data_IF_022996376493
#
_entry.id   IF_022996376493
#
_cell.length_a   1.000
_cell.length_b   1.000
_cell.length_c   1.000
_cell.angle_alpha   90.00
_cell.angle_beta   90.00
_cell.angle_gamma   90.00
#
_symmetry.space_group_name_H-M   'P 1'
#
loop_
_entity.id
_entity.type
_entity.pdbx_description
1 polymer ?
#
# COMPACT_ATOMS: atom_id res chain seq x y z
N UNK A 1 64.44 25.81 -49.96
CA UNK A 1 63.99 25.81 -51.22
C UNK A 1 63.94 27.25 -51.54
N UNK A 2 62.79 27.90 -51.34
CA UNK A 2 62.78 28.88 -51.20
C UNK A 2 63.87 29.93 -51.03
N UNK A 3 64.50 30.57 -49.90
CA UNK A 3 65.55 31.38 -49.67
C UNK A 3 66.63 30.70 -50.45
N UNK A 4 67.32 30.26 -50.48
CA UNK A 4 68.18 30.13 -51.64
C UNK A 4 67.95 30.45 -53.08
N UNK A 5 66.38 31.10 -53.61
CA UNK A 5 65.92 31.37 -54.63
C UNK A 5 65.82 32.78 -54.77
N UNK A 6 66.31 33.70 -53.21
CA UNK A 6 65.54 34.98 -52.97
C UNK A 6 67.00 35.75 -52.86
N UNK A 7 68.32 34.71 -52.07
CA UNK A 7 69.53 35.17 -51.88
C UNK A 7 70.08 35.56 -53.13
N UNK A 8 69.87 34.87 -53.90
CA UNK A 8 70.25 34.40 -55.69
C UNK A 8 70.18 35.67 -56.23
N UNK A 9 68.90 36.01 -56.09
CA UNK A 9 67.91 37.17 -56.63
C UNK A 9 68.52 38.75 -56.53
N UNK A 10 68.58 38.72 -54.59
CA UNK A 10 69.74 39.36 -54.39
C UNK A 10 71.04 40.10 -54.67
N UNK A 11 71.69 38.62 -54.64
CA UNK A 11 72.63 38.89 -55.10
C UNK A 11 73.00 39.82 -56.86
N UNK A 12 72.07 38.98 -57.70
CA UNK A 12 72.08 39.33 -59.02
C UNK A 12 71.26 40.96 -58.78
N UNK A 13 70.68 41.45 -57.93
CA UNK A 13 69.80 42.52 -58.41
C UNK A 13 71.12 43.94 -57.53
N UNK A 14 72.44 43.70 -56.81
CA UNK A 14 73.37 44.10 -56.15
C UNK A 14 74.48 44.20 -57.07
N UNK A 15 74.45 43.02 -57.95
CA UNK A 15 75.72 43.37 -59.24
C UNK A 15 75.35 43.79 -60.43
N UNK A 16 74.31 44.25 -60.39
CA UNK A 16 73.52 45.36 -61.77
C UNK A 16 73.28 46.59 -61.17
N UNK A 17 72.69 46.71 -59.85
CA UNK A 17 73.29 48.13 -59.37
C UNK A 17 74.70 48.52 -59.28
N UNK A 18 75.69 47.70 -58.84
CA UNK A 18 77.07 47.85 -59.28
C UNK A 18 77.65 48.31 -60.47
N UNK A 19 77.18 47.74 -61.50
CA UNK A 19 77.01 48.31 -62.91
C UNK A 19 76.83 49.62 -63.40
N UNK A 20 75.56 49.60 -62.90
CA UNK A 20 74.81 51.07 -63.45
C UNK A 20 75.43 52.05 -62.55
N UNK A 21 75.77 52.38 -61.16
CA UNK A 21 76.45 54.05 -60.91
C UNK A 21 77.87 53.75 -61.59
N UNK A 22 78.29 53.13 -62.82
CA UNK A 22 79.21 54.11 -63.46
C UNK A 22 78.90 55.13 -64.69
N UNK A 23 77.47 54.73 -64.72
CA UNK A 23 77.28 55.74 -66.03
C UNK A 23 75.96 56.68 -65.68
N UNK A 24 76.37 57.89 -66.02
CA UNK A 24 74.78 59.17 -65.03
C UNK A 24 73.79 58.57 -66.44
N UNK A 25 73.95 58.51 -67.48
CA UNK A 25 73.08 58.31 -68.26
C UNK A 25 71.89 57.48 -67.91
N UNK A 26 72.25 56.10 -67.40
CA UNK A 26 71.82 55.04 -66.66
C UNK A 26 70.87 55.34 -65.28
N UNK A 27 71.30 56.67 -65.09
CA UNK A 27 70.18 56.95 -63.63
C UNK A 27 69.38 56.57 -63.15
N UNK A 28 68.24 57.12 -64.44
CA UNK A 28 67.02 57.41 -63.98
C UNK A 28 66.67 55.27 -64.17
N UNK A 29 67.18 54.93 -65.08
CA UNK A 29 66.59 53.52 -65.09
C UNK A 29 67.20 52.60 -63.49
N UNK A 30 68.52 52.99 -62.94
CA UNK A 30 68.65 53.06 -61.80
C UNK A 30 67.35 52.67 -60.77
N UNK A 31 67.10 54.15 -60.46
CA UNK A 31 65.84 54.77 -59.16
C UNK A 31 64.70 53.72 -60.12
N UNK A 32 64.32 53.29 -60.98
CA UNK A 32 63.13 52.58 -61.35
C UNK A 32 63.59 50.94 -61.02
N UNK A 33 64.46 50.69 -60.89
CA UNK A 33 64.89 49.24 -60.71
C UNK A 33 64.90 48.47 -59.15
N UNK A 34 65.87 50.29 -58.67
CA UNK A 34 65.54 49.80 -56.86
C UNK A 34 64.22 50.16 -56.39
N UNK A 35 63.02 51.26 -57.36
CA UNK A 35 61.35 50.72 -56.67
C UNK A 35 60.70 49.63 -57.18
N UNK A 36 61.37 49.11 -58.30
CA UNK A 36 60.84 47.81 -58.86
C UNK A 36 61.03 46.35 -57.76
N UNK A 37 62.55 46.37 -57.11
CA UNK A 37 62.89 45.38 -56.09
C UNK A 37 62.20 45.99 -55.00
N UNK A 38 62.53 47.25 -54.52
CA UNK A 38 61.44 47.31 -53.13
C UNK A 38 59.92 47.02 -53.18
N UNK A 39 59.55 46.88 -54.49
CA UNK A 39 57.62 46.09 -54.30
C UNK A 39 58.29 45.29 -54.56
N UNK A 40 59.18 43.98 -55.46
CA UNK A 40 59.26 42.74 -55.22
C UNK A 40 59.22 42.31 -54.14
N UNK A 41 60.04 43.04 -53.17
CA UNK A 41 60.56 42.58 -51.45
C UNK A 41 58.94 42.89 -50.84
N UNK A 42 58.16 43.70 -50.91
CA UNK A 42 57.29 43.77 -50.09
C UNK A 42 56.24 43.11 -50.57
N UNK A 43 56.21 42.77 -51.59
CA UNK A 43 55.17 41.83 -52.22
C UNK A 43 55.35 40.06 -51.86
N UNK A 44 56.65 39.62 -52.02
CA UNK A 44 57.11 39.03 -51.33
C UNK A 44 56.85 38.42 -49.85
N UNK A 45 57.50 38.99 -48.82
CA UNK A 45 56.73 39.37 -47.55
C UNK A 45 55.66 39.26 -47.24
N UNK A 46 54.72 40.07 -48.25
CA UNK A 46 53.21 39.80 -47.55
C UNK A 46 52.51 38.65 -48.17
N UNK A 47 52.88 37.92 -49.18
CA UNK A 47 53.10 36.33 -49.13
C UNK A 47 53.32 35.57 -48.71
N UNK A 48 54.66 35.34 -47.45
CA UNK A 48 55.00 34.84 -46.97
C UNK A 48 53.87 35.10 -45.29
N UNK A 49 53.31 36.25 -45.21
CA UNK A 49 52.54 36.45 -44.26
C UNK A 49 50.85 35.68 -44.44
N UNK A 50 50.35 35.93 -45.78
CA UNK A 50 49.39 35.61 -46.36
C UNK A 50 49.27 33.88 -46.29
N UNK A 51 50.58 33.17 -46.58
CA UNK A 51 50.82 31.54 -46.65
C UNK A 51 50.54 31.11 -45.39
N UNK A 52 51.09 32.03 -43.60
CA UNK A 52 51.16 31.46 -43.06
C UNK A 52 49.88 31.32 -42.30
N UNK A 53 49.62 32.74 -42.79
CA UNK A 53 48.12 32.88 -42.16
C UNK A 53 47.09 32.23 -42.72
N UNK A 54 46.69 31.58 -43.79
CA UNK A 54 46.11 30.04 -44.30
C UNK A 54 46.42 29.27 -43.89
N UNK A 55 47.74 28.55 -43.56
CA UNK A 55 47.85 27.29 -42.59
C UNK A 55 47.34 27.66 -41.46
N UNK A 56 47.23 28.75 -40.78
CA UNK A 56 47.26 28.97 -39.21
C UNK A 56 45.52 28.33 -39.41
N UNK A 57 44.80 29.40 -40.38
CA UNK A 57 43.34 29.31 -40.24
C UNK A 57 42.60 27.76 -41.06
N UNK A 58 43.63 27.30 -41.75
CA UNK A 58 43.31 25.37 -42.46
C UNK A 58 43.17 24.88 -40.81
N UNK A 59 44.47 24.79 -40.09
CA UNK A 59 44.62 24.41 -38.37
C UNK A 59 43.13 24.75 -37.82
N UNK A 60 42.70 26.00 -37.52
CA UNK A 60 41.67 26.43 -37.06
C UNK A 60 40.49 25.68 -37.28
N UNK A 61 40.43 25.61 -38.62
CA UNK A 61 39.65 25.26 -39.00
C UNK A 61 38.94 23.58 -38.73
N UNK A 62 40.13 22.65 -38.72
CA UNK A 62 40.27 21.32 -38.54
C UNK A 62 39.89 21.14 -37.06
N UNK A 63 40.41 21.94 -36.26
CA UNK A 63 40.50 21.80 -35.04
C UNK A 63 38.74 22.11 -34.86
N UNK A 64 38.13 23.01 -34.96
CA UNK A 64 36.86 23.27 -34.76
C UNK A 64 36.12 22.14 -35.36
N UNK A 65 36.39 21.52 -36.56
CA UNK A 65 35.58 20.71 -37.08
C UNK A 65 35.56 19.57 -36.15
N UNK A 66 36.67 18.71 -35.83
CA UNK A 66 36.88 18.08 -34.71
C UNK A 66 35.80 18.44 -33.44
N UNK A 67 35.98 19.48 -32.81
CA UNK A 67 34.95 19.84 -31.71
C UNK A 67 33.93 19.89 -32.08
N UNK A 68 32.88 20.15 -33.24
CA UNK A 68 31.59 19.60 -33.56
C UNK A 68 31.33 18.98 -33.64
N UNK A 69 32.31 17.98 -34.40
CA UNK A 69 31.76 16.48 -34.21
C UNK A 69 32.00 15.77 -33.03
N UNK A 70 32.64 16.04 -32.17
CA UNK A 70 32.97 15.49 -30.63
C UNK A 70 31.57 16.06 -30.31
N UNK A 71 31.00 17.43 -30.33
CA UNK A 71 29.59 17.82 -29.41
C UNK A 71 28.27 17.34 -29.81
N UNK A 72 28.49 16.67 -31.37
CA UNK A 72 27.38 16.28 -32.56
C UNK A 72 27.13 14.32 -31.84
N UNK A 73 28.56 13.94 -31.35
CA UNK A 73 28.17 12.59 -30.98
C UNK A 73 28.05 12.46 -29.52
N UNK A 74 28.45 13.36 -28.54
CA UNK A 74 27.89 13.51 -27.26
C UNK A 74 26.31 14.08 -27.05
N UNK A 75 26.07 14.82 -27.93
CA UNK A 75 24.59 15.21 -28.18
C UNK A 75 23.67 14.22 -28.07
N UNK A 76 24.16 13.32 -29.54
CA UNK A 76 23.57 11.65 -29.83
C UNK A 76 23.26 10.76 -28.58
N UNK A 77 24.59 10.68 -28.47
CA UNK A 77 24.49 9.98 -26.93
C UNK A 77 23.90 10.41 -25.25
N UNK A 78 23.63 11.80 -25.51
CA UNK A 78 22.84 11.94 -24.42
C UNK A 78 21.11 11.92 -24.98
N UNK A 79 20.82 12.16 -26.50
CA UNK A 79 19.28 11.65 -26.83
C UNK A 79 19.12 9.98 -26.79
N UNK A 80 19.71 9.68 -26.76
CA UNK A 80 19.58 8.14 -26.64
C UNK A 80 19.39 7.74 -24.98
N UNK A 81 20.03 8.37 -23.92
CA UNK A 81 20.22 8.30 -22.35
C UNK A 81 18.73 8.90 -22.20
N UNK A 82 18.09 10.24 -22.75
CA UNK A 82 17.01 11.00 -22.40
C UNK A 82 16.24 9.57 -23.22
N UNK A 83 16.29 9.30 -23.70
CA UNK A 83 14.80 8.45 -24.44
C UNK A 83 14.59 6.95 -23.37
N UNK A 84 15.89 6.42 -22.66
CA UNK A 84 15.36 5.83 -22.03
C UNK A 84 15.59 5.82 -20.65
N UNK A 85 15.34 7.10 -19.84
CA UNK A 85 14.99 7.83 -18.80
C UNK A 85 13.66 7.92 -19.12
N UNK A 86 13.19 8.57 -20.08
CA UNK A 86 11.65 8.78 -20.13
C UNK A 86 11.12 7.77 -20.18
N UNK A 87 11.53 6.43 -20.53
CA UNK A 87 10.66 5.06 -20.91
C UNK A 87 10.95 4.38 -19.58
N UNK A 88 11.89 4.92 -18.75
CA UNK A 88 11.60 4.42 -17.08
C UNK A 88 10.93 5.36 -16.17
N UNK A 89 10.88 6.21 -16.50
CA UNK A 89 10.05 7.14 -15.62
C UNK A 89 8.36 6.59 -16.30
N UNK A 90 7.85 6.47 -17.41
CA UNK A 90 6.65 5.77 -17.37
C UNK A 90 6.61 4.54 -16.95
N UNK A 91 7.32 3.42 -17.24
CA UNK A 91 7.46 2.85 -15.82
C UNK A 91 7.03 2.61 -14.91
N UNK A 92 8.06 3.69 -14.03
CA UNK A 92 7.63 4.10 -12.70
C UNK A 92 6.66 5.01 -12.59
N UNK A 93 5.94 5.09 -13.27
CA UNK A 93 4.64 5.86 -13.33
C UNK A 93 3.13 4.76 -13.36
N UNK A 94 3.59 4.08 -13.95
CA UNK A 94 2.61 2.72 -13.81
C UNK A 94 2.57 1.67 -12.93
N UNK A 95 3.58 1.80 -12.19
CA UNK A 95 4.05 1.28 -10.73
C UNK A 95 3.41 1.55 -9.81
N UNK A 96 3.31 3.33 -10.06
CA UNK A 96 3.00 3.98 -8.94
C UNK A 96 1.47 3.91 -8.97
N UNK A 97 0.41 4.44 -9.97
CA UNK A 97 -0.65 4.18 -10.54
C UNK A 97 -1.33 2.62 -10.26
N UNK A 98 -0.49 1.18 -10.28
CA UNK A 98 -1.24 0.33 -10.02
C UNK A 98 -0.91 -0.14 -8.76
N UNK A 99 0.10 0.75 -7.62
CA UNK A 99 0.34 0.71 -6.43
C UNK A 99 -1.22 1.34 -5.67
N UNK A 100 -0.93 2.43 -6.21
CA UNK A 100 -2.55 3.16 -5.65
C UNK A 100 -3.43 2.36 -6.12
N UNK A 101 -3.91 2.02 -7.05
CA UNK A 101 -5.34 0.90 -6.93
C UNK A 101 -4.97 0.08 -6.43
N UNK A 102 -4.01 -0.53 -6.21
CA UNK A 102 -3.89 -1.64 -4.88
C UNK A 102 -4.45 -1.27 -3.53
N UNK A 103 -3.83 0.00 -3.40
CA UNK A 103 -3.81 0.52 -1.83
C UNK A 103 -5.29 0.73 -2.00
N UNK A 104 -6.18 1.42 -2.65
CA UNK A 104 -7.69 2.02 -2.84
C UNK A 104 -8.29 0.79 -2.48
N UNK A 105 -8.31 -0.62 -3.06
CA UNK A 105 -9.14 -1.72 -3.12
C UNK A 105 -8.75 -2.29 -1.62
N UNK A 106 -7.38 -2.27 -0.99
CA UNK A 106 -7.00 -2.79 -0.15
C UNK A 106 -8.15 -1.71 1.04
N UNK A 107 -7.88 -0.52 0.83
CA UNK A 107 -8.67 0.07 1.90
C UNK A 107 -10.19 -0.33 1.97
N UNK A 108 -10.64 -0.32 0.61
CA UNK A 108 -12.50 -0.66 0.25
C UNK A 108 -13.07 -2.16 1.24
N UNK A 109 -11.67 -3.20 1.26
CA UNK A 109 -11.47 -4.32 2.10
C UNK A 109 -11.70 -4.59 3.16
N UNK A 110 -10.86 -3.35 3.72
CA UNK A 110 -10.82 -3.19 5.24
C UNK A 110 -11.94 -2.58 5.68
N UNK A 111 -12.52 -1.75 5.20
CA UNK A 111 -14.09 -1.00 5.67
C UNK A 111 -15.27 -1.55 5.43
N UNK A 112 -14.91 -2.63 4.50
CA UNK A 112 -16.38 -3.81 4.39
C UNK A 112 -16.23 -4.47 5.67
N UNK A 113 -14.58 -5.27 6.00
CA UNK A 113 -14.53 -6.12 7.58
C UNK A 113 -14.93 -5.52 8.04
N UNK A 114 -14.82 -3.81 8.73
CA UNK A 114 -14.92 -2.99 9.37
C UNK A 114 -16.33 -3.28 9.55
N UNK A 115 -17.21 -2.99 8.68
CA UNK A 115 -18.89 -2.67 8.79
C UNK A 115 -18.74 -4.12 9.18
N UNK A 116 -19.04 -5.35 8.76
CA UNK A 116 -18.79 -6.46 9.25
C UNK A 116 -18.27 -6.99 10.63
N UNK A 117 -17.65 -6.84 10.93
CA UNK A 117 -17.03 -6.75 12.42
C UNK A 117 -18.22 -5.70 13.31
N UNK A 118 -18.11 -4.69 13.23
CA UNK A 118 -19.67 -3.84 13.62
C UNK A 118 -20.80 -4.78 13.83
N UNK A 119 -21.65 -5.36 12.63
CA UNK A 119 -22.65 -6.09 12.95
C UNK A 119 -22.46 -7.34 13.31
N UNK A 120 -21.49 -8.08 13.48
CA UNK A 120 -21.06 -9.38 14.18
C UNK A 120 -21.33 -8.96 15.75
N UNK A 121 -20.39 -7.90 16.12
CA UNK A 121 -20.51 -7.62 17.22
C UNK A 121 -22.01 -7.08 17.82
N UNK A 122 -22.67 -6.58 17.14
CA UNK A 122 -24.12 -6.36 17.52
C UNK A 122 -24.51 -7.30 17.65
N UNK A 123 -25.08 -8.19 16.36
CA UNK A 123 -25.65 -9.77 16.60
C UNK A 123 -24.90 -10.38 18.20
N UNK A 124 -23.57 -10.24 18.47
CA UNK A 124 -23.12 -11.00 19.55
C UNK A 124 -23.80 -10.50 20.86
N UNK A 125 -24.15 -9.22 21.09
CA UNK A 125 -24.38 -8.42 22.30
C UNK A 125 -25.91 -8.48 22.23
N UNK A 126 -26.70 -8.92 21.15
CA UNK A 126 -28.38 -9.61 20.92
C UNK A 126 -28.21 -10.30 21.27
N UNK A 127 -27.36 -11.72 21.02
CA UNK A 127 -27.98 -12.92 21.60
C UNK A 127 -27.07 -12.85 22.94
N UNK A 128 -26.42 -12.38 23.55
CA UNK A 128 -25.91 -12.30 24.95
C UNK A 128 -27.11 -11.70 25.62
N UNK A 129 -27.67 -10.52 25.19
CA UNK A 129 -28.59 -10.32 25.79
C UNK A 129 -29.78 -11.53 25.95
N UNK A 130 -30.26 -12.10 24.62
CA UNK A 130 -31.34 -12.93 24.76
C UNK A 130 -31.19 -14.16 25.83
N UNK A 131 -29.78 -14.53 25.95
CA UNK A 131 -29.37 -15.37 26.54
C UNK A 131 -29.34 -15.37 28.18
N UNK A 132 -29.10 -13.73 28.68
CA UNK A 132 -29.83 -13.54 30.14
C UNK A 132 -31.35 -13.67 30.73
N UNK A 133 -32.14 -13.11 28.98
CA UNK A 133 -33.25 -13.47 29.75
C UNK A 133 -33.80 -14.77 30.06
N UNK A 134 -33.56 -15.36 29.03
CA UNK A 134 -33.81 -16.88 28.95
C UNK A 134 -33.02 -17.08 30.41
N UNK A 135 -31.84 -17.24 30.93
CA UNK A 135 -31.68 -17.59 32.01
C UNK A 135 -32.29 -17.15 33.10
N UNK A 136 -32.74 -15.85 33.41
CA UNK A 136 -33.90 -15.42 34.17
C UNK A 136 -35.04 -16.19 34.34
N UNK A 137 -35.63 -16.40 32.80
CA UNK A 137 -36.95 -17.32 33.01
C UNK A 137 -36.85 -18.65 33.05
N UNK A 138 -35.88 -19.33 33.34
CA UNK A 138 -34.92 -20.75 33.92
C UNK A 138 -35.17 -20.85 34.91
N UNK A 139 -34.52 -19.70 35.72
CA UNK A 139 -34.33 -19.56 37.28
C UNK A 139 -36.02 -19.21 37.66
N UNK A 140 -36.74 -18.79 37.26
CA UNK A 140 -38.36 -18.01 37.63
C UNK A 140 -39.12 -19.60 37.73
N UNK A 141 -38.70 -20.72 36.37
CA UNK A 141 -39.24 -21.43 36.11
C UNK A 141 -39.11 -22.99 37.64
N UNK A 142 -37.36 -22.62 37.83
CA UNK A 142 -36.79 -23.70 38.56
C UNK A 142 -37.63 -23.36 39.77
N UNK A 143 -37.85 -22.15 39.97
CA UNK A 143 -38.31 -21.72 41.38
C UNK A 143 -40.04 -22.72 41.55
N UNK A 144 -40.64 -21.62 40.64
CA UNK A 144 -42.16 -22.28 40.71
C UNK A 144 -42.10 -24.01 40.68
N UNK A 145 -41.16 -24.77 39.91
CA UNK A 145 -41.05 -25.75 40.05
C UNK A 145 -40.92 -26.30 41.30
N UNK A 146 -39.58 -25.72 42.14
CA UNK A 146 -39.77 -26.52 43.60
C UNK A 146 -40.94 -25.66 44.09
N UNK A 147 -41.35 -24.68 44.12
CA UNK A 147 -42.83 -24.84 44.57
C UNK A 147 -43.86 -25.40 44.88
N UNK A 148 -44.04 -26.34 43.67
CA UNK A 148 -44.89 -27.04 43.30
C UNK A 148 -44.64 -28.35 43.49
N UNK A 149 -43.65 -28.47 43.72
CA UNK A 149 -42.96 -30.08 44.15
C UNK A 149 -43.09 -30.27 45.79
N UNK A 150 -42.66 -29.59 46.37
CA UNK A 150 -42.78 -28.75 47.82
C UNK A 150 -44.39 -28.77 48.01
N UNK A 151 -45.25 -28.02 47.41
CA UNK A 151 -46.91 -28.39 47.29
C UNK A 151 -47.56 -29.43 47.31
N UNK A 152 -46.73 -30.62 46.24
CA UNK A 152 -47.34 -32.21 46.16
C UNK A 152 -47.02 -32.84 47.09
N UNK A 153 -45.35 -32.73 47.76
CA UNK A 153 -45.00 -33.33 48.92
C UNK A 153 -45.89 -33.18 50.33
N UNK A 154 -46.55 -31.88 50.62
CA UNK A 154 -46.95 -31.54 51.59
C UNK A 154 -48.69 -32.19 51.30
N UNK A 155 -49.36 -32.02 50.15
CA UNK A 155 -50.70 -32.82 49.54
C UNK A 155 -50.33 -34.10 50.02
N UNK A 156 -49.34 -35.00 49.28
CA UNK A 156 -49.09 -36.27 49.57
C UNK A 156 -49.26 -36.35 50.93
N UNK A 157 -48.64 -35.92 51.79
CA UNK A 157 -48.89 -36.08 53.36
C UNK A 157 -49.93 -36.23 54.04
N UNK A 158 -50.02 -34.79 53.54
CA UNK A 158 -51.78 -34.27 54.32
C UNK A 158 -52.54 -35.58 53.61
N UNK A 159 -52.81 -36.30 52.45
CA UNK A 159 -53.90 -37.14 52.21
C UNK A 159 -53.49 -38.27 52.77
N UNK A 160 -52.17 -39.02 53.29
CA UNK A 160 -51.92 -39.90 53.95
C UNK A 160 -52.32 -40.11 55.47
N UNK A 161 -52.00 -38.89 55.74
CA UNK A 161 -52.90 -38.21 57.04
C UNK A 161 -54.35 -38.57 57.08
N UNK A 162 -54.99 -37.96 56.30
CA UNK A 162 -56.07 -37.96 56.55
C UNK A 162 -56.82 -39.67 55.65
N UNK A 163 -56.01 -40.11 55.15
CA UNK A 163 -56.72 -41.49 55.17
C UNK A 163 -56.19 -42.48 56.06
N UNK A 164 -55.30 -42.53 57.04
CA UNK A 164 -54.90 -42.82 57.69
C UNK A 164 -56.29 -42.67 59.36
N UNK A 165 -56.60 -40.93 59.11
CA UNK A 165 -57.65 -41.03 60.47
C UNK A 165 -59.12 -41.91 59.67
N UNK A 166 -59.28 -41.72 58.50
CA UNK A 166 -60.23 -42.55 58.44
C UNK A 166 -60.62 -44.05 58.06
N UNK A 167 -59.31 -44.58 58.12
CA UNK A 167 -59.33 -46.23 58.54
C UNK A 167 -59.19 -45.94 60.17
N UNK A 168 -59.16 -45.59 60.93
CA UNK A 168 -58.91 -45.49 62.66
C UNK A 168 -60.55 -45.03 62.99
N UNK A 169 -61.54 -43.73 62.18
CA UNK A 169 -62.93 -43.59 62.30
C UNK A 169 -63.74 -44.69 61.35
N UNK A 170 -63.02 -45.46 60.59
CA UNK A 170 -64.13 -46.85 60.15
C UNK A 170 -64.00 -48.00 61.13
N UNK A 171 -63.17 -47.86 61.69
CA UNK A 171 -62.17 -48.92 63.29
C UNK A 171 -63.41 -48.55 64.58
N UNK A 172 -63.32 -47.81 64.50
CA UNK A 172 -64.45 -47.13 65.54
C UNK A 172 -65.50 -47.21 65.22
N UNK A 173 -66.17 -47.12 64.38
CA UNK A 173 -67.51 -47.39 63.62
C UNK A 173 -67.89 -48.52 63.73
N UNK A 174 -66.99 -49.70 63.39
CA UNK A 174 -67.16 -51.12 63.19
C UNK A 174 -67.56 -51.84 65.00
N UNK A 175 -66.44 -51.29 65.70
CA UNK A 175 -66.39 -51.77 67.44
C UNK A 175 -67.34 -50.91 67.48
N UNK A 176 -67.92 -49.98 67.63
CA UNK A 176 -69.43 -49.41 68.12
C UNK A 176 -70.49 -50.00 67.68
N UNK A 177 -70.85 -50.16 66.22
CA UNK A 177 -71.90 -50.90 65.50
C UNK A 177 -71.72 -52.52 65.79
N UNK A 178 -70.69 -53.59 66.40
CA UNK A 178 -70.35 -54.87 66.91
C UNK A 178 -70.73 -54.23 68.63
N UNK A 179 -70.38 -53.66 69.14
CA UNK A 179 -70.77 -53.00 70.64
C UNK A 179 -72.62 -52.93 70.97
N UNK A 180 -73.14 -51.77 70.02
CA UNK A 180 -74.59 -52.36 69.69
C UNK A 180 -75.25 -53.32 69.45
N UNK A 181 -74.93 -53.97 68.56
CA UNK A 181 -75.58 -55.53 68.59
C UNK A 181 -75.11 -56.12 69.80
N UNK A 182 -74.18 -56.33 70.03
CA UNK A 182 -73.94 -56.95 71.31
C UNK A 182 -75.06 -56.54 72.31
N UNK A 183 -75.01 -55.85 72.75
CA UNK A 183 -76.15 -54.54 73.81
C UNK A 183 -77.73 -54.89 73.35
N UNK A 184 -77.89 -55.24 72.21
CA UNK A 184 -79.29 -55.26 71.19
C UNK A 184 -79.41 -57.07 71.61
N UNK A 185 -78.52 -57.37 71.66
CA UNK A 185 -79.08 -58.79 71.83
C UNK A 185 -78.85 -59.19 73.80
N UNK A 186 -78.20 -58.60 74.23
CA UNK A 186 -78.44 -58.70 76.00
C UNK A 186 -79.76 -57.94 76.19
N UNK A 187 -80.29 -56.63 75.85
CA UNK A 187 -81.59 -56.20 75.89
C UNK A 187 -82.69 -57.07 75.52
N UNK A 188 -82.49 -57.96 74.32
CA UNK A 188 -83.57 -58.62 73.69
C UNK A 188 -84.10 -60.13 74.97
N UNK A 189 -82.39 -60.39 75.33
CA UNK A 189 -81.94 -61.73 76.03
C UNK A 189 -83.36 -61.43 77.77
N UNK A 190 -82.85 -60.17 78.05
CA UNK A 190 -83.46 -59.36 79.02
C UNK A 190 -84.98 -59.02 79.13
N UNK A 191 -85.20 -58.82 77.98
CA UNK A 191 -87.14 -59.17 77.98
C UNK A 191 -87.33 -60.10 77.50
N UNK A 192 -87.13 -61.31 77.24
CA UNK A 192 -87.34 -62.26 77.31
C UNK A 192 -87.35 -63.12 78.42
N UNK A 193 -86.36 -62.57 79.32
CA UNK A 193 -86.71 -63.07 80.67
C UNK A 193 -87.26 -62.47 81.58
N UNK A 194 -87.79 -61.27 80.88
CA UNK A 194 -89.32 -60.46 81.75
C UNK A 194 -90.44 -60.81 81.66
N UNK A 195 -90.83 -61.47 80.34
CA UNK A 195 -91.87 -62.30 79.79
C UNK A 195 -92.24 -63.59 80.02
N UNK A 196 -91.55 -64.49 80.57
CA UNK A 196 -91.10 -65.62 81.21
C UNK A 196 -91.41 -65.39 83.05
N UNK A 197 -91.61 -64.00 83.60
CA UNK A 197 -91.91 -63.67 84.84
C UNK A 197 -92.96 -63.33 84.90
N UNK A 198 -93.78 -62.92 83.90
CA UNK A 198 -95.55 -62.77 84.25
C UNK A 198 -96.27 -63.37 83.63
#
# INVERSE_FOLDING_TARGET
MEATSLDALEKDFQEVLTELVGDKSLERFRLEYEKLHRALKKSNMQEKKLIKKCRELNGEIVNNAAKVQTALKLSQEDQTTIASLKKEMEKAWKMVDASHEKEIRAKETINQLKDEITNLSRLVEQGAGLSVGQENAMKELVKVKEELSRNNDEHETNSRKDHARMQELHAKIAEMEEGKRVQAIEVQALKDKLQLKA
#
